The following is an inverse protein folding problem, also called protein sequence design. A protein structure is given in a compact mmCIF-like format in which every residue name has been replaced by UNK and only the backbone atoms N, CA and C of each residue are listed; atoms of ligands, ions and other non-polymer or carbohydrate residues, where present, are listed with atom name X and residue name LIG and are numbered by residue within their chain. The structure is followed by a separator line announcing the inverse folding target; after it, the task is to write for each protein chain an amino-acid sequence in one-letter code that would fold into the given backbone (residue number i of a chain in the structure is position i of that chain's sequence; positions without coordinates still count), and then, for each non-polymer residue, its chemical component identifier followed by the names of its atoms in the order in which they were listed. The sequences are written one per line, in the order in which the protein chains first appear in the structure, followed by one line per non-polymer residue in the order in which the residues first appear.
data_IF_252593027277
#
_entry.id   IF_252593027277
#
_cell.length_a   1.000
_cell.length_b   1.000
_cell.length_c   1.000
_cell.angle_alpha   90.00
_cell.angle_beta   90.00
_cell.angle_gamma   90.00
#
_symmetry.space_group_name_H-M   'P 1'
#
loop_
_entity.id
_entity.type
_entity.pdbx_description
1 polymer ?
#
# COMPACT_ATOMS: atom_id res chain seq x y z
N UNK A 1 9.27 -9.97 7.58
CA UNK A 1 8.42 -9.34 8.64
C UNK A 1 7.26 -10.25 9.54
N UNK A 2 7.10 -11.11 9.17
CA UNK A 2 6.31 -11.67 10.40
C UNK A 2 5.84 -13.10 8.69
N UNK A 3 5.18 -14.29 9.52
CA UNK A 3 4.21 -15.30 9.21
C UNK A 3 2.41 -14.79 9.27
N UNK A 4 2.10 -15.12 8.35
CA UNK A 4 -0.23 -15.09 8.36
C UNK A 4 -0.15 -16.61 8.51
N UNK A 5 -1.20 -16.47 8.84
CA UNK A 5 -1.56 -17.76 9.56
C UNK A 5 -3.21 -17.41 9.71
N UNK A 6 -3.81 -18.81 8.91
CA UNK A 6 -5.37 -18.35 9.17
C UNK A 6 -5.73 -19.03 10.26
N UNK A 7 -6.83 -18.71 11.35
CA UNK A 7 -7.04 -18.99 12.22
C UNK A 7 -8.58 -18.81 12.45
N UNK A 8 -8.95 -19.35 13.71
CA UNK A 8 -10.82 -19.41 14.10
C UNK A 8 -10.57 -18.06 15.66
N UNK A 9 -11.43 -17.07 15.57
CA UNK A 9 -11.44 -17.08 16.72
C UNK A 9 -12.61 -17.74 17.55
N UNK A 10 -12.76 -17.47 19.04
CA UNK A 10 -13.26 -18.14 20.09
C UNK A 10 -14.74 -18.31 19.72
N UNK A 11 -14.84 -16.59 18.76
CA UNK A 11 -16.75 -17.07 18.20
C UNK A 11 -16.70 -17.68 16.82
N UNK A 12 -16.17 -18.67 16.66
CA UNK A 12 -15.86 -19.53 15.11
C UNK A 12 -15.98 -18.48 14.02
N UNK A 13 -15.32 -17.05 14.22
CA UNK A 13 -15.17 -16.27 12.75
C UNK A 13 -13.62 -16.66 12.52
N UNK A 14 -13.80 -16.82 10.70
CA UNK A 14 -12.21 -17.01 10.39
C UNK A 14 -11.25 -15.53 10.93
N UNK A 15 -10.62 -15.85 10.83
CA UNK A 15 -9.10 -14.61 11.08
C UNK A 15 -7.20 -14.75 10.43
N UNK A 16 -7.64 -13.78 10.72
CA UNK A 16 -5.49 -14.00 9.69
C UNK A 16 -4.53 -13.48 11.15
N UNK A 17 -3.64 -14.35 11.84
CA UNK A 17 -2.88 -13.95 12.93
C UNK A 17 -1.78 -13.84 11.92
N UNK A 18 -1.15 -12.85 12.62
CA UNK A 18 0.09 -12.76 11.82
C UNK A 18 1.13 -12.20 12.67
N UNK A 19 2.24 -13.58 12.72
CA UNK A 19 3.38 -13.45 14.00
C UNK A 19 4.39 -12.82 13.04
N UNK A 20 5.32 -12.04 14.50
CA UNK A 20 6.95 -10.97 14.05
C UNK A 20 7.42 -12.45 13.76
N UNK A 21 8.61 -11.87 13.38
CA UNK A 21 9.56 -13.25 12.91
C UNK A 21 10.35 -12.93 14.19
N UNK A 22 11.13 -13.96 14.86
CA UNK A 22 12.14 -14.47 15.60
C UNK A 22 13.37 -13.23 15.93
N UNK A 23 13.88 -12.76 14.86
CA UNK A 23 14.73 -11.92 14.22
C UNK A 23 14.10 -10.79 14.49
N UNK A 24 12.72 -9.88 14.14
CA UNK A 24 12.54 -8.85 15.12
C UNK A 24 12.15 -8.67 16.17
N UNK A 25 11.33 -9.83 16.77
CA UNK A 25 11.04 -10.21 18.27
C UNK A 25 12.05 -9.61 19.06
N UNK A 26 13.42 -9.49 18.94
CA UNK A 26 14.07 -9.36 19.55
C UNK A 26 15.06 -7.98 19.24
N UNK A 27 14.22 -7.18 18.40
CA UNK A 27 14.61 -5.72 18.40
C UNK A 27 13.60 -5.05 19.12
N UNK A 28 13.72 -4.42 20.45
CA UNK A 28 13.10 -3.77 21.44
C UNK A 28 12.61 -2.32 20.56
N UNK A 29 13.40 -2.00 19.84
CA UNK A 29 12.77 -0.29 19.31
C UNK A 29 11.61 -0.67 18.12
N UNK A 30 11.93 -1.81 17.69
CA UNK A 30 10.64 -2.55 16.79
C UNK A 30 9.23 -2.83 17.54
N UNK A 31 9.55 -3.73 18.38
CA UNK A 31 8.41 -3.88 19.89
C UNK A 31 7.49 -3.08 20.27
N UNK A 32 8.42 -2.18 20.47
CA UNK A 32 7.49 -0.50 21.83
C UNK A 32 6.88 -0.13 20.36
N UNK A 33 7.99 0.13 18.45
CA UNK A 33 7.00 0.24 17.59
C UNK A 33 5.85 0.02 17.17
N UNK A 34 5.97 -1.21 16.85
CA UNK A 34 4.67 -2.27 16.13
C UNK A 34 3.96 -2.25 17.38
N UNK A 35 3.43 -2.19 19.15
CA UNK A 35 2.77 -2.09 19.70
C UNK A 35 1.66 -0.91 19.76
N UNK A 36 2.76 0.10 19.50
CA UNK A 36 1.98 1.72 19.50
C UNK A 36 1.39 1.96 18.20
N UNK A 37 1.47 0.81 16.90
CA UNK A 37 1.42 1.69 15.69
C UNK A 37 -0.31 0.65 15.62
N UNK A 38 0.15 -0.73 16.33
CA UNK A 38 -1.19 -1.74 16.87
C UNK A 38 -2.07 -1.03 17.23
N UNK A 39 -2.03 -0.49 18.30
CA UNK A 39 -2.92 0.06 19.74
C UNK A 39 -3.53 1.77 18.94
N UNK A 40 -2.80 2.07 18.20
CA UNK A 40 -3.61 3.04 17.16
C UNK A 40 -4.47 2.58 16.34
N UNK A 41 -4.00 1.63 15.32
CA UNK A 41 -4.84 0.69 14.45
C UNK A 41 -5.78 0.18 14.93
N UNK A 42 -6.02 -0.57 16.61
CA UNK A 42 -7.24 -1.18 16.81
C UNK A 42 -8.67 0.26 16.77
N UNK A 43 -8.07 1.46 17.09
CA UNK A 43 -8.85 2.87 17.21
C UNK A 43 -9.54 3.18 15.74
N UNK A 44 -9.32 2.41 14.21
CA UNK A 44 -9.81 2.56 13.29
C UNK A 44 -10.79 2.00 13.19
N UNK A 45 -12.05 2.32 12.73
CA UNK A 45 -12.74 2.06 12.33
C UNK A 45 -13.31 2.20 11.37
N UNK A 46 -13.26 1.59 10.09
CA UNK A 46 -13.72 1.99 8.46
C UNK A 46 -13.59 1.17 7.50
N UNK A 47 -14.81 1.08 6.86
CA UNK A 47 -15.74 -0.02 6.37
C UNK A 47 -14.47 -0.93 5.10
N UNK A 48 -13.30 -0.08 4.89
CA UNK A 48 -12.34 -0.29 3.79
C UNK A 48 -10.54 -0.38 4.39
N UNK A 49 -10.68 -0.39 5.73
CA UNK A 49 -9.40 -0.74 6.32
C UNK A 49 -10.17 -2.17 7.03
N UNK A 50 -9.03 -2.80 7.18
CA UNK A 50 -8.89 -4.68 7.61
C UNK A 50 -9.48 -4.14 9.55
N UNK A 51 -9.81 -4.83 10.07
CA UNK A 51 -9.94 -4.30 11.15
C UNK A 51 -9.28 -5.01 11.93
N UNK A 52 -8.14 -4.26 13.31
CA UNK A 52 -7.36 -5.39 14.38
C UNK A 52 -8.28 -5.65 15.49
N UNK A 53 -8.46 -6.96 15.48
CA UNK A 53 -9.51 -7.77 16.55
C UNK A 53 -8.77 -7.49 17.50
N UNK A 54 -7.30 -8.02 17.42
CA UNK A 54 -6.63 -8.18 18.87
C UNK A 54 -4.67 -8.57 18.64
N UNK A 55 -4.44 -8.00 19.91
CA UNK A 55 -2.57 -8.33 19.17
C UNK A 55 -2.37 -8.50 20.76
N UNK A 56 -1.18 -9.18 20.70
CA UNK A 56 -0.54 -9.44 22.41
C UNK A 56 0.68 -10.35 21.75
N UNK A 57 0.94 -10.82 22.61
CA UNK A 57 2.34 -11.79 22.43
C UNK A 57 2.25 -13.21 23.16
N UNK A 58 3.11 -14.29 22.38
CA UNK A 58 2.81 -14.97 22.81
C UNK A 58 4.00 -16.06 22.74
N UNK A 59 4.72 -16.99 23.46
CA UNK A 59 5.95 -17.64 23.52
C UNK A 59 7.23 -16.62 23.10
N UNK A 60 7.33 -15.43 23.23
CA UNK A 60 8.22 -14.05 23.11
C UNK A 60 7.97 -13.38 21.48
N UNK A 61 7.05 -14.20 20.98
CA UNK A 61 6.57 -13.66 19.43
C UNK A 61 5.61 -12.33 19.67
N UNK A 62 5.56 -10.89 19.43
CA UNK A 62 4.42 -10.20 19.07
C UNK A 62 3.78 -10.99 17.46
N UNK A 63 2.44 -10.77 18.28
CA UNK A 63 1.38 -11.09 16.91
C UNK A 63 -0.05 -10.13 16.72
N UNK A 64 -0.57 -10.13 15.50
CA UNK A 64 -2.02 -9.53 15.34
C UNK A 64 -3.29 -10.44 14.83
N UNK A 65 -4.21 -10.18 15.09
CA UNK A 65 -5.48 -10.92 14.67
C UNK A 65 -5.88 -9.92 14.09
N UNK A 66 -6.75 -9.82 12.68
CA UNK A 66 -7.47 -8.99 11.82
C UNK A 66 -8.64 -10.16 11.31
N UNK A 67 -9.44 -9.44 11.00
CA UNK A 67 -10.22 -10.28 10.13
C UNK A 67 -9.56 -11.24 9.29
N UNK A 68 -10.21 -12.18 8.42
CA UNK A 68 -10.03 -12.72 7.43
C UNK A 68 -10.60 -12.03 5.94
N UNK A 69 -10.51 -11.63 5.16
CA UNK A 69 -10.92 -11.09 3.63
C UNK A 69 -10.34 -12.51 2.51
N UNK A 70 -11.50 -13.11 2.24
CA UNK A 70 -11.24 -14.07 1.39
C UNK A 70 -10.93 -14.00 0.15
N UNK A 71 -11.20 -12.95 -0.75
CA UNK A 71 -11.17 -13.07 -1.86
C UNK A 71 -9.99 -12.73 -2.47
N UNK A 72 -8.40 -13.10 -1.78
CA UNK A 72 -7.01 -12.71 -2.40
C UNK A 72 -6.61 -11.25 -2.38
N UNK A 73 -5.61 -10.63 -2.83
CA UNK A 73 -5.17 -9.99 -2.98
C UNK A 73 -5.27 -9.13 -4.16
N UNK A 74 -5.27 -8.01 -4.66
CA UNK A 74 -4.84 -7.02 -5.92
C UNK A 74 -3.73 -7.59 -6.31
N UNK A 75 -2.77 -7.73 -5.91
CA UNK A 75 -1.91 -8.38 -6.87
C UNK A 75 -1.94 -9.72 -8.02
N UNK A 76 -2.86 -10.60 -6.80
CA UNK A 76 -3.05 -12.11 -7.30
C UNK A 76 -3.79 -11.84 -7.97
N UNK A 77 -4.93 -10.80 -8.45
CA UNK A 77 -5.81 -10.06 -8.92
C UNK A 77 -5.27 -9.51 -10.39
N UNK A 78 -4.30 -8.63 -10.31
CA UNK A 78 -3.41 -8.44 -11.54
C UNK A 78 -3.10 -9.54 -12.15
N UNK A 79 -1.80 -10.04 -11.27
CA UNK A 79 -1.08 -11.60 -11.77
C UNK A 79 -2.10 -12.33 -12.82
N UNK A 80 -3.39 -12.20 -12.50
CA UNK A 80 -4.32 -13.08 -12.82
C UNK A 80 -4.77 -12.95 -14.31
N UNK A 81 -5.43 -11.45 -13.97
CA UNK A 81 -6.21 -11.14 -15.23
C UNK A 81 -4.69 -10.30 -16.28
N UNK A 82 -3.15 -9.91 -15.98
CA UNK A 82 -2.25 -9.34 -16.83
C UNK A 82 -2.43 -7.71 -16.37
N UNK A 83 -4.10 -7.29 -17.05
CA UNK A 83 -4.16 -6.04 -16.54
C UNK A 83 -5.51 -5.73 -16.50
N UNK A 84 -5.67 -4.55 -15.11
CA UNK A 84 -7.42 -4.27 -15.34
C UNK A 84 -8.00 -3.02 -16.59
N UNK A 85 -9.03 -3.04 -16.52
CA UNK A 85 -9.45 -1.55 -17.61
C UNK A 85 -9.81 -0.37 -16.28
N UNK A 86 -9.86 0.87 -16.65
CA UNK A 86 -9.81 1.96 -15.67
C UNK A 86 -11.03 1.94 -14.79
N UNK A 87 -12.27 1.58 -14.89
CA UNK A 87 -13.43 1.62 -15.15
C UNK A 87 -13.43 0.59 -13.32
N UNK A 88 -13.26 -0.69 -13.55
CA UNK A 88 -12.47 -1.67 -13.02
C UNK A 88 -11.73 -1.13 -11.76
N UNK A 89 -10.78 -0.76 -12.09
CA UNK A 89 -9.37 -0.06 -11.06
C UNK A 89 -9.63 1.30 -10.90
N UNK A 90 -10.61 2.52 -10.98
CA UNK A 90 -11.35 3.26 -10.16
C UNK A 90 -12.10 2.76 -9.41
N UNK A 91 -13.03 1.66 -9.41
CA UNK A 91 -13.88 0.99 -8.61
C UNK A 91 -13.59 0.51 -7.74
N UNK A 92 -12.32 -0.42 -7.82
CA UNK A 92 -11.83 -1.15 -6.45
C UNK A 92 -10.94 0.23 -5.75
N UNK A 93 -10.28 0.87 -6.13
CA UNK A 93 -9.54 1.73 -5.51
C UNK A 93 -10.20 2.89 -5.09
N UNK A 94 -11.31 3.11 -4.85
CA UNK A 94 -11.97 4.02 -4.43
C UNK A 94 -12.52 3.88 -2.92
N UNK A 95 -12.74 2.62 -2.39
CA UNK A 95 -12.64 2.74 -1.08
C UNK A 95 -11.31 2.36 -0.36
N UNK A 96 -10.34 1.78 -1.06
CA UNK A 96 -9.70 2.09 -0.11
C UNK A 96 -8.86 3.17 -0.07
N UNK A 97 -8.77 3.58 -1.27
CA UNK A 97 -8.70 5.45 -1.10
C UNK A 97 -9.40 6.03 0.11
N UNK A 98 -10.55 5.85 0.75
CA UNK A 98 -10.62 6.30 1.47
C UNK A 98 -10.58 5.69 3.07
N UNK A 99 -9.70 4.58 2.70
CA UNK A 99 -9.50 4.24 4.18
C UNK A 99 -8.28 4.73 4.48
N UNK A 100 -7.18 5.23 3.29
CA UNK A 100 -6.01 5.82 3.91
C UNK A 100 -6.57 6.98 3.80
N UNK A 101 -7.03 7.63 3.21
CA UNK A 101 -7.22 9.34 4.43
C UNK A 101 -8.03 8.90 5.78
N UNK A 102 -8.59 7.46 6.35
CA UNK A 102 -9.23 7.45 7.09
C UNK A 102 -8.31 7.45 8.76
N UNK A 103 -6.82 6.57 7.91
CA UNK A 103 -5.60 6.23 8.62
C UNK A 103 -4.93 7.59 8.90
N UNK A 104 -4.65 8.81 7.75
CA UNK A 104 -4.07 9.72 7.76
C UNK A 104 -4.90 10.41 8.57
N UNK A 105 -6.19 10.81 9.00
CA UNK A 105 -6.79 11.38 10.13
C UNK A 105 -6.49 11.09 11.26
N UNK A 106 -6.25 9.75 11.00
CA UNK A 106 -5.90 9.09 12.74
C UNK A 106 -4.30 9.28 13.17
N UNK A 107 -3.67 10.13 12.68
CA UNK A 107 -2.32 10.46 12.09
C UNK A 107 -1.39 9.23 11.75
N UNK A 108 -2.15 8.25 11.45
CA UNK A 108 -1.29 6.62 11.00
C UNK A 108 -0.77 7.13 9.14
N UNK A 109 0.65 6.83 8.96
CA UNK A 109 0.93 7.06 7.79
C UNK A 109 1.05 5.16 7.15
N UNK A 110 0.83 4.82 6.05
CA UNK A 110 0.63 3.77 5.84
C UNK A 110 1.97 3.00 5.64
N UNK A 111 2.51 3.70 4.79
CA UNK A 111 3.90 3.25 4.11
C UNK A 111 4.55 2.39 3.15
N UNK A 112 3.36 1.42 3.29
CA UNK A 112 3.94 0.00 2.52
C UNK A 112 2.71 -0.03 1.27
N UNK A 113 1.58 1.00 1.06
CA UNK A 113 0.66 0.78 -0.35
C UNK A 113 1.11 -0.21 -1.39
N UNK A 114 0.75 -1.31 -1.67
CA UNK A 114 1.24 -1.98 -3.13
C UNK A 114 -0.05 -2.99 -2.85
N UNK A 115 -0.35 -3.34 -4.37
CA UNK A 115 -1.67 -3.93 -4.61
C UNK A 115 -1.55 -5.48 -3.65
N UNK A 116 -0.43 -6.02 -3.03
CA UNK A 116 -0.42 -7.06 -2.42
C UNK A 116 -0.87 -7.16 -0.61
N UNK A 117 -1.30 -5.29 -0.54
CA UNK A 117 -1.49 -4.95 1.04
C UNK A 117 -3.18 -4.19 0.32
N UNK A 118 -3.93 -4.89 -0.51
CA UNK A 118 -5.10 -4.27 -0.80
C UNK A 118 -5.37 -5.64 -0.82
N UNK A 119 -6.60 -6.07 0.02
CA UNK A 119 -7.61 -7.37 -0.10
C UNK A 119 -8.59 -7.02 -0.62
N UNK A 120 -9.33 -8.14 -1.44
CA UNK A 120 -10.24 -8.32 -2.16
C UNK A 120 -11.75 -9.27 -1.24
N UNK A 121 -12.46 -8.91 -1.49
CA UNK A 121 -13.78 -10.10 -1.56
C UNK A 121 -14.65 -9.04 -2.01
N UNK A 122 -15.20 -9.95 -2.98
CA UNK A 122 -15.86 -9.84 -4.50
C UNK A 122 -15.56 -8.35 -4.77
N UNK A 123 -16.20 -7.71 -5.02
CA UNK A 123 -16.16 -5.97 -5.52
C UNK A 123 -15.47 -4.85 -4.59
N UNK A 124 -15.35 -5.38 -2.97
CA UNK A 124 -14.87 -4.27 -2.21
C UNK A 124 -13.45 -4.69 -2.18
N UNK A 125 -13.06 -3.94 -1.78
CA UNK A 125 -11.43 -3.97 -1.44
C UNK A 125 -11.11 -2.92 -0.04
N UNK A 126 -10.14 -3.50 0.66
CA UNK A 126 -9.70 -3.37 1.67
C UNK A 126 -7.95 -3.15 2.35
N UNK A 127 -7.95 -1.83 2.74
CA UNK A 127 -6.58 -1.86 3.05
C UNK A 127 -5.71 -2.90 3.87
N UNK A 128 -5.03 -3.24 4.35
CA UNK A 128 -4.32 -4.22 5.15
C UNK A 128 -2.73 -4.05 5.15
N UNK A 129 -2.24 -4.61 6.88
CA UNK A 129 -0.94 -4.26 6.62
C UNK A 129 -0.17 -2.88 7.08
N UNK A 130 -0.71 -1.72 7.36
CA UNK A 130 -0.53 -0.69 7.84
C UNK A 130 0.88 -0.09 8.53
N UNK A 131 1.88 0.50 8.29
CA UNK A 131 2.57 1.28 8.88
C UNK A 131 3.48 0.03 9.99
N UNK A 132 3.10 -1.40 10.45
CA UNK A 132 3.57 -1.76 11.65
C UNK A 132 4.86 -2.23 11.57
N UNK A 133 6.18 -1.71 10.69
CA UNK A 133 7.09 -2.09 10.49
C UNK A 133 8.15 -1.17 9.57
N UNK A 134 7.59 -0.16 9.22
CA UNK A 134 8.69 0.03 8.31
C UNK A 134 9.43 1.21 8.95
N UNK A 135 10.58 1.24 9.25
CA UNK A 135 11.80 2.72 9.57
C UNK A 135 11.53 3.32 8.57
N UNK A 136 11.49 4.70 8.72
CA UNK A 136 11.48 5.96 7.76
C UNK A 136 13.23 6.27 7.57
N UNK A 137 14.35 5.32 7.75
CA UNK A 137 16.00 5.39 7.81
C UNK A 137 15.94 4.29 6.52
N UNK A 138 16.72 5.30 5.33
CA UNK A 138 17.31 4.84 4.43
C UNK A 138 17.76 3.67 4.82
N UNK A 139 19.00 3.54 6.03
CA UNK A 139 19.84 2.50 6.51
C UNK A 139 19.47 1.20 6.35
N UNK A 140 17.86 1.03 5.66
CA UNK A 140 17.75 -0.43 5.82
C UNK A 140 17.25 -0.90 4.44
N UNK A 141 17.57 -0.05 3.32
CA UNK A 141 16.93 -0.04 1.97
C UNK A 141 18.00 -1.39 1.60
N UNK A 142 19.23 -1.64 2.20
CA UNK A 142 20.04 -2.66 1.80
C UNK A 142 19.80 -4.23 2.50
N UNK A 143 18.86 -4.22 3.67
CA UNK A 143 18.86 -5.49 4.23
C UNK A 143 18.93 -7.00 3.16
N UNK A 144 19.53 -8.07 3.18
CA UNK A 144 18.94 -8.90 2.66
C UNK A 144 17.75 -9.49 2.92
N UNK A 145 16.97 -9.79 1.95
CA UNK A 145 15.58 -10.23 2.67
C UNK A 145 14.29 -9.08 2.48
N UNK A 146 14.47 -8.02 2.27
CA UNK A 146 13.58 -7.26 2.51
C UNK A 146 13.15 -7.55 0.60
N UNK A 147 11.67 -8.00 0.62
CA UNK A 147 10.88 -8.43 -0.58
C UNK A 147 10.88 -7.41 -1.89
N UNK A 148 11.84 -7.38 -2.48
CA UNK A 148 12.10 -6.82 -3.80
C UNK A 148 11.02 -6.14 -4.40
N UNK A 149 10.14 -6.52 -4.39
CA UNK A 149 8.91 -5.52 -4.81
C UNK A 149 8.27 -4.66 -4.11
N UNK A 150 8.78 -4.69 -2.76
CA UNK A 150 8.26 -3.29 -2.15
C UNK A 150 9.40 -1.92 -2.64
N UNK A 151 10.28 -2.06 -3.22
CA UNK A 151 10.98 -1.12 -4.04
C UNK A 151 9.98 -0.54 -5.00
N UNK A 152 8.95 -0.97 -6.12
CA UNK A 152 8.41 -0.23 -6.88
C UNK A 152 7.31 0.63 -6.50
N UNK A 153 7.27 1.02 -5.44
CA UNK A 153 6.00 1.76 -4.93
C UNK A 153 6.71 2.95 -4.47
N UNK A 154 7.81 3.10 -3.99
CA UNK A 154 8.56 3.67 -2.68
C UNK A 154 9.06 4.77 -3.48
N UNK A 155 7.99 6.29 -2.47
CA UNK A 155 8.08 7.59 -2.59
C UNK A 155 9.77 7.78 -2.62
N UNK A 156 9.74 9.20 -3.29
CA UNK A 156 11.10 9.46 -3.37
C UNK A 156 11.91 10.33 -1.74
N UNK A 157 10.76 11.03 -1.27
CA UNK A 157 10.99 11.07 0.32
C UNK A 157 11.60 9.95 1.03
N UNK A 158 11.05 8.83 0.78
CA UNK A 158 11.32 7.45 1.62
C UNK A 158 12.77 7.01 1.24
N UNK A 159 13.03 6.91 -0.01
CA UNK A 159 14.15 6.63 -0.10
C UNK A 159 15.36 8.00 -0.32
N UNK A 160 15.19 8.91 0.01
CA UNK A 160 16.11 9.87 0.77
C UNK A 160 16.10 9.82 2.16
N UNK A 161 15.32 9.22 2.91
CA UNK A 161 15.36 9.02 4.01
C UNK A 161 14.49 10.35 4.75
N UNK A 162 13.79 11.18 3.99
CA UNK A 162 12.76 12.23 4.97
C UNK A 162 11.80 11.95 5.69
N UNK A 163 11.29 12.74 6.02
CA UNK A 163 10.12 12.68 6.51
C UNK A 163 8.86 12.77 5.33
N UNK A 164 7.91 11.44 6.25
CA UNK A 164 6.95 10.80 5.53
C UNK A 164 5.90 11.20 5.91
N UNK A 165 4.73 11.17 5.13
CA UNK A 165 3.20 12.13 5.07
C UNK A 165 2.14 11.30 4.57
N UNK A 166 1.10 11.95 4.23
CA UNK A 166 0.28 11.48 3.43
C UNK A 166 0.53 11.84 2.37
N UNK A 167 1.05 12.19 1.90
CA UNK A 167 1.56 12.49 0.31
C UNK A 167 2.83 11.01 -0.02
N UNK A 168 3.13 10.76 0.98
CA UNK A 168 3.81 9.15 0.55
C UNK A 168 2.91 7.70 -0.05
N UNK A 169 1.65 7.63 0.88
CA UNK A 169 0.77 6.90 0.25
C UNK A 169 0.10 7.49 -1.16
N UNK A 170 0.06 8.71 -1.15
CA UNK A 170 -0.63 9.08 -2.67
C UNK A 170 0.23 8.42 -3.50
N UNK A 171 1.56 8.96 -3.36
CA UNK A 171 2.49 8.42 -4.78
C UNK A 171 2.37 6.95 -4.33
N UNK A 172 2.47 6.55 -3.41
CA UNK A 172 2.39 4.35 -3.82
C UNK A 172 1.35 3.98 -4.52
N UNK A 173 -0.13 4.80 -4.29
CA UNK A 173 -1.15 4.35 -4.64
C UNK A 173 -1.40 4.48 -6.27
N UNK A 174 -0.50 5.87 -6.55
CA UNK A 174 -0.18 6.14 -7.87
C UNK A 174 0.30 5.11 -8.69
N UNK A 175 1.47 4.39 -8.08
CA UNK A 175 2.24 3.44 -8.68
C UNK A 175 1.03 1.83 -8.75
N UNK A 176 0.44 1.86 -7.73
CA UNK A 176 -0.69 0.99 -8.24
C UNK A 176 -1.51 1.04 -8.78
N UNK A 177 -2.05 2.37 -9.51
CA UNK A 177 -3.11 2.53 -10.60
C UNK A 177 -2.25 2.64 -11.80
N UNK A 178 -1.30 2.81 -11.55
CA UNK A 178 -0.28 2.67 -13.02
C UNK A 178 -0.32 0.67 -13.17
N UNK A 179 -0.10 -0.02 -12.03
CA UNK A 179 -0.09 -0.95 -11.92
C UNK A 179 -1.18 -2.00 -12.42
N UNK A 180 -1.74 -1.36 -11.86
CA UNK A 180 -3.26 -2.03 -12.07
C UNK A 180 -3.67 -2.28 -14.09
N UNK A 181 -3.82 -0.16 -14.56
CA UNK A 181 -3.52 -0.69 -15.89
C UNK A 181 -2.86 -1.34 -16.75
N UNK A 182 -2.12 -1.46 -16.45
CA UNK A 182 -0.51 -1.50 -17.59
C UNK A 182 -0.18 -3.18 -17.16
N UNK A 183 0.05 -3.59 -15.82
CA UNK A 183 -0.10 -4.74 -15.20
C UNK A 183 1.34 -4.84 -15.00
N UNK A 184 2.25 -3.80 -14.80
CA UNK A 184 3.44 -3.32 -14.23
C UNK A 184 3.50 -2.11 -13.51
N UNK A 185 4.67 -2.23 -12.54
CA UNK A 185 4.50 -0.88 -11.70
C UNK A 185 5.30 0.18 -12.89
N UNK A 186 5.23 1.94 -12.55
CA UNK A 186 6.02 2.69 -13.06
C UNK A 186 7.25 2.50 -13.24
N UNK A 187 8.30 1.51 -12.68
CA UNK A 187 9.58 1.74 -13.17
C UNK A 187 9.63 0.23 -12.97
N UNK A 188 9.03 -0.75 -13.02
CA UNK A 188 9.02 -2.02 -12.75
C UNK A 188 9.95 -2.55 -13.53
N UNK A 189 10.50 -4.03 -13.28
CA UNK A 189 11.16 -4.77 -14.45
C UNK A 189 12.59 -4.57 -14.47
N UNK A 190 13.79 -3.95 -13.83
CA UNK A 190 14.52 -3.10 -13.65
C UNK A 190 15.16 -3.62 -12.05
N UNK A 191 16.86 -3.41 -12.15
CA UNK A 191 17.42 -3.37 -11.05
C UNK A 191 17.00 -2.90 -9.96
N UNK A 192 17.60 -3.44 -8.35
CA UNK A 192 16.68 -2.49 -7.58
C UNK A 192 17.29 -0.97 -7.55
N UNK A 193 18.58 -1.20 -8.08
CA UNK A 193 19.09 0.75 -8.20
C UNK A 193 18.75 1.12 -8.56
N UNK A 194 18.66 0.64 -9.50
CA UNK A 194 17.89 1.44 -10.83
C UNK A 194 16.68 2.09 -10.88
N UNK A 195 15.85 1.01 -10.25
CA UNK A 195 14.33 1.25 -9.55
C UNK A 195 14.36 2.72 -8.72
N UNK A 196 15.01 2.53 -7.73
CA UNK A 196 14.87 3.78 -6.92
C UNK A 196 15.66 5.06 -7.34
N UNK A 197 16.56 4.98 -8.30
CA UNK A 197 16.80 5.62 -9.24
C UNK A 197 15.75 6.41 -10.03
N UNK A 198 15.26 6.01 -10.61
CA UNK A 198 13.94 6.42 -11.09
C UNK A 198 12.62 7.10 -10.26
N UNK A 199 12.65 6.20 -9.80
CA UNK A 199 11.84 6.76 -8.64
C UNK A 199 12.35 8.42 -8.05
N UNK A 200 13.53 8.67 -7.79
CA UNK A 200 14.30 9.48 -7.61
C UNK A 200 13.93 10.94 -8.59
N UNK A 201 14.00 10.43 -10.01
CA UNK A 201 14.98 11.32 -11.07
C UNK A 201 14.23 11.40 -12.23
N UNK A 202 13.70 10.03 -12.59
CA UNK A 202 12.89 9.79 -14.35
C UNK A 202 11.61 10.27 -13.83
N UNK A 203 10.87 10.89 -15.53
CA UNK A 203 9.76 11.00 -15.29
C UNK A 203 8.97 9.79 -15.34
N UNK A 204 7.58 9.37 -14.68
CA UNK A 204 6.71 8.43 -14.77
C UNK A 204 6.45 7.98 -16.50
N UNK A 205 6.31 6.82 -16.64
CA UNK A 205 5.81 6.44 -18.00
C UNK A 205 4.66 7.10 -18.64
N UNK A 206 4.86 7.58 -19.58
CA UNK A 206 3.25 7.60 -20.32
C UNK A 206 2.32 6.76 -20.90
N UNK A 207 1.12 6.35 -19.62
CA UNK A 207 0.48 5.70 -19.28
C UNK A 207 -0.03 5.29 -20.91
N UNK A 208 -0.70 6.42 -21.95
CA UNK A 208 -1.29 6.05 -22.74
C UNK A 208 -0.40 5.71 -24.18
N UNK A 209 1.05 5.12 -24.17
CA UNK A 209 1.39 4.16 -24.80
C UNK A 209 1.08 2.84 -24.33
N UNK A 210 0.50 2.75 -23.28
CA UNK A 210 0.24 0.93 -23.03
C UNK A 210 -0.58 0.79 -23.16
N UNK A 211 -1.38 1.96 -23.00
CA UNK A 211 -3.17 2.12 -22.54
C UNK A 211 -3.71 2.89 -24.02
N UNK A 212 -3.73 3.39 -25.05
CA UNK A 212 -4.38 3.72 -25.76
C UNK A 212 -5.66 4.32 -25.64
N UNK A 213 -6.46 3.56 -24.86
CA UNK A 213 -7.77 3.86 -24.35
C UNK A 213 -8.16 4.84 -23.06
N UNK A 214 -6.83 4.90 -22.87
CA UNK A 214 -6.94 6.30 -21.68
C UNK A 214 -6.16 7.76 -21.96
N UNK A 215 -7.61 8.16 -22.03
CA UNK A 215 -7.25 9.81 -23.01
C UNK A 215 -6.10 10.23 -21.90
N UNK A 216 -5.42 12.04 -22.69
CA UNK A 216 -4.76 12.33 -22.39
C UNK A 216 -4.95 12.82 -21.06
N UNK A 217 -6.27 13.53 -20.64
CA UNK A 217 -6.43 14.16 -19.32
C UNK A 217 -6.48 12.85 -18.09
N UNK A 218 -6.46 11.57 -18.63
CA UNK A 218 -6.63 10.90 -17.36
C UNK A 218 -5.40 10.44 -17.02
N UNK A 219 -4.73 10.20 -18.11
CA UNK A 219 -2.80 9.98 -18.05
C UNK A 219 -2.19 11.18 -17.39
N UNK A 220 -2.54 12.46 -17.21
CA UNK A 220 -2.43 13.35 -16.50
C UNK A 220 -2.30 13.78 -15.03
N UNK A 221 -3.73 13.17 -14.94
CA UNK A 221 -4.70 12.86 -13.31
C UNK A 221 -3.84 11.28 -12.75
N UNK A 222 -3.44 10.56 -13.37
CA UNK A 222 -3.03 9.81 -12.78
C UNK A 222 -1.45 9.97 -12.52
N UNK A 223 -0.67 10.36 -13.49
CA UNK A 223 0.32 10.90 -13.20
C UNK A 223 1.39 12.19 -12.06
N UNK A 224 -0.27 12.61 -11.93
CA UNK A 224 -0.15 13.66 -10.76
C UNK A 224 0.31 13.22 -9.30
N UNK A 225 0.09 12.24 -9.16
CA UNK A 225 0.47 11.49 -7.85
C UNK A 225 2.02 11.01 -7.81
N UNK A 226 2.43 10.87 -8.63
CA UNK A 226 3.69 10.08 -9.09
C UNK A 226 4.55 11.85 -9.27
N UNK A 227 4.03 12.85 -8.87
CA UNK A 227 5.05 13.78 -8.81
C UNK A 227 6.23 13.88 -7.39
N UNK A 228 7.07 14.37 -8.25
CA UNK A 228 8.60 14.17 -7.16
C UNK A 228 8.68 14.69 -5.52
N UNK A 229 7.85 16.03 -5.90
CA UNK A 229 7.92 16.78 -4.46
C UNK A 229 6.72 16.52 -4.06
N UNK A 230 6.24 16.23 -2.46
CA UNK A 230 5.40 16.00 -2.09
C UNK A 230 3.32 16.90 -2.26
N UNK A 231 4.19 18.17 -2.15
CA UNK A 231 3.10 18.91 -2.23
C UNK A 231 3.04 19.20 -3.83
N UNK A 232 3.04 18.87 -4.89
CA UNK A 232 2.58 19.11 -5.86
C UNK A 232 1.87 17.46 -6.28
N UNK A 233 1.65 16.52 -5.15
CA UNK A 233 0.81 15.14 -5.25
C UNK A 233 -0.81 16.44 -4.70
N UNK A 234 -1.64 15.22 -5.38
CA UNK A 234 -3.09 15.13 -4.61
C UNK A 234 -2.97 15.19 -2.90
N UNK A 235 -4.23 15.76 -2.68
CA UNK A 235 -4.33 16.34 -1.19
C UNK A 235 -4.57 15.42 -0.01
N UNK A 236 -5.09 14.53 -0.76
CA UNK A 236 -5.76 13.41 -0.35
C UNK A 236 -6.08 11.70 -1.33
N UNK A 237 -5.99 10.75 -0.91
CA UNK A 237 -5.94 9.81 -1.92
C UNK A 237 -7.26 9.56 -2.67
N UNK A 238 -8.77 10.15 -1.68
CA UNK A 238 -10.01 10.10 -2.30
C UNK A 238 -9.58 10.76 -3.03
N UNK A 239 -9.48 12.02 -2.52
CA UNK A 239 -9.65 12.63 -3.98
C UNK A 239 -8.85 12.79 -5.06
N UNK A 240 -7.81 11.93 -5.19
CA UNK A 240 -7.06 11.56 -6.14
C UNK A 240 -7.66 10.52 -7.23
N UNK A 241 -8.23 9.78 -6.19
CA UNK A 241 -8.93 8.47 -7.21
C UNK A 241 -10.26 9.43 -7.71
N UNK A 242 -11.00 9.97 -7.13
CA UNK A 242 -12.03 10.63 -7.98
C UNK A 242 -11.30 11.87 -9.20
N UNK A 243 -10.55 12.14 -8.74
CA UNK A 243 -9.63 13.32 -9.76
C UNK A 243 -9.44 12.46 -11.33
N UNK A 244 -9.39 11.13 -11.08
CA UNK A 244 -9.08 9.70 -12.44
C UNK A 244 -10.25 9.60 -12.82
N UNK A 245 -11.43 9.27 -11.94
CA UNK A 245 -12.32 8.99 -12.43
C UNK A 245 -13.43 9.92 -13.12
N UNK A 246 -13.01 11.25 -12.73
CA UNK A 246 -13.70 12.71 -13.14
C UNK A 246 -12.97 13.01 -14.65
N UNK A 247 -11.67 12.78 -15.19
CA UNK A 247 -10.80 12.60 -15.94
C UNK A 247 -11.12 11.70 -17.21
N UNK A 248 -11.10 10.37 -16.96
CA UNK A 248 -12.18 9.58 -17.84
C UNK A 248 -13.72 9.54 -18.14
N UNK A 249 -14.05 10.81 -17.66
CA UNK A 249 -15.92 11.06 -17.93
C UNK A 249 -15.72 12.27 -18.78
N UNK A 250 -14.72 12.87 -19.08
CA UNK A 250 -14.53 14.24 -19.89
C UNK A 250 -14.42 13.75 -20.86
#
# INVERSE_FOLDING_TARGET
MGIVFEGVADGGSPVAVKVVTTELSQDEVFVRRFQREVAAAQKIQHPHVVPVLDAGESGGLPYLVQELIPGGSLHERIESAGQLDLATTVRLLAGPAEGIDALHGSGLVHRDIKPANILLDGDRAYVTDFGLAKDSQASNLTRPGQALGSLDYMAPEQIRGEDVSAATDIYALGCVIHECLTGTPPFGGRPSMRVLFAHLQEAPPDISEARPDVNAATAKAINRALEKEPEDRPASAAAYVKSVLKAATA
#
